data_IF_290706941525
#
_entry.id   IF_290706941525
#
_cell.length_a   1.000
_cell.length_b   1.000
_cell.length_c   1.000
_cell.angle_alpha   90.00
_cell.angle_beta   90.00
_cell.angle_gamma   90.00
#
_symmetry.space_group_name_H-M   'P 1'
#
loop_
_entity.id
_entity.type
_entity.pdbx_description
1 polymer ?
#
# COMPACT_ATOMS: atom_id res chain seq x y z
N UNK A 1 5.15 2.28 -3.02
CA UNK A 1 4.00 3.04 -3.41
C UNK A 1 3.17 1.76 -3.99
N UNK A 2 1.90 1.29 -3.79
CA UNK A 2 0.88 0.43 -3.87
C UNK A 2 1.20 -0.32 -5.51
N UNK A 3 1.06 0.56 -6.57
CA UNK A 3 1.59 0.52 -7.76
C UNK A 3 3.05 -0.21 -8.00
N UNK A 4 3.53 0.16 -7.25
CA UNK A 4 4.79 -0.06 -7.50
C UNK A 4 5.44 -1.51 -6.99
N UNK A 5 4.35 -1.95 -6.09
CA UNK A 5 4.18 -3.26 -5.52
C UNK A 5 3.45 -4.48 -5.92
N UNK A 6 2.57 -3.63 -6.73
CA UNK A 6 1.44 -4.84 -7.61
C UNK A 6 1.85 -4.78 -8.68
N UNK A 7 2.96 -4.12 -9.22
CA UNK A 7 3.68 -4.34 -10.80
C UNK A 7 5.04 -5.40 -10.51
N UNK A 8 5.60 -5.19 -9.52
CA UNK A 8 7.22 -5.82 -8.82
C UNK A 8 6.54 -7.00 -8.30
N UNK A 9 5.78 -7.17 -7.10
CA UNK A 9 5.42 -8.43 -7.00
C UNK A 9 4.45 -9.08 -7.56
N UNK A 10 3.23 -8.62 -7.87
CA UNK A 10 2.42 -9.28 -8.93
C UNK A 10 2.97 -10.28 -10.00
N UNK A 11 3.71 -9.52 -10.83
CA UNK A 11 4.68 -10.58 -11.64
C UNK A 11 5.03 -11.52 -11.48
N UNK A 12 5.41 -12.64 -10.06
CA UNK A 12 5.93 -13.09 -9.75
C UNK A 12 4.37 -13.96 -9.06
N UNK A 13 4.24 -13.27 -8.35
CA UNK A 13 2.79 -14.49 -7.07
C UNK A 13 1.68 -14.29 -7.75
N UNK A 14 1.49 -13.60 -8.82
CA UNK A 14 -0.04 -14.12 -9.53
C UNK A 14 0.25 -15.23 -10.25
N UNK A 15 1.54 -15.45 -11.11
CA UNK A 15 1.61 -16.47 -12.08
C UNK A 15 1.83 -17.74 -11.29
N UNK A 16 2.45 -17.96 -9.90
CA UNK A 16 2.98 -18.65 -8.90
C UNK A 16 1.47 -19.37 -8.31
N UNK A 17 0.71 -18.19 -7.79
CA UNK A 17 -1.02 -18.78 -7.47
C UNK A 17 -1.71 -19.79 -8.88
N UNK A 18 -1.58 -18.88 -9.99
CA UNK A 18 -1.98 -19.87 -11.02
C UNK A 18 -1.84 -21.56 -11.25
N UNK A 19 -0.48 -21.57 -11.27
CA UNK A 19 0.29 -23.33 -10.91
C UNK A 19 0.07 -23.78 -10.30
N UNK A 20 -0.38 -22.77 -8.69
CA UNK A 20 -0.81 -23.80 -7.49
C UNK A 20 -2.34 -23.82 -7.90
N UNK A 21 -2.91 -23.69 -8.87
CA UNK A 21 -4.53 -23.97 -9.12
C UNK A 21 -5.39 -23.19 -8.68
N UNK A 22 -5.19 -21.87 -7.94
CA UNK A 22 -5.73 -21.06 -7.79
C UNK A 22 -6.41 -19.69 -9.47
N UNK A 23 -7.63 -19.30 -8.78
CA UNK A 23 -8.33 -18.42 -10.35
C UNK A 23 -7.15 -17.72 -10.70
N UNK A 24 -6.93 -16.99 -11.36
CA UNK A 24 -6.48 -15.51 -11.92
C UNK A 24 -7.21 -14.46 -11.25
N UNK A 25 -8.23 -14.49 -11.71
CA UNK A 25 -9.05 -13.30 -10.74
C UNK A 25 -8.74 -12.94 -9.16
N UNK A 26 -8.79 -14.10 -8.58
CA UNK A 26 -8.64 -14.46 -7.64
C UNK A 26 -7.04 -13.96 -6.65
N UNK A 27 -6.11 -14.42 -7.73
CA UNK A 27 -4.86 -14.28 -7.65
C UNK A 27 -4.40 -12.50 -8.01
N UNK A 28 -4.84 -12.16 -8.81
CA UNK A 28 -5.28 -10.50 -9.39
C UNK A 28 -6.21 -9.35 -7.76
N UNK A 29 -6.96 -10.53 -7.42
CA UNK A 29 -7.82 -9.39 -6.75
C UNK A 29 -7.19 -9.04 -5.07
N UNK A 30 -6.23 -10.97 -4.62
CA UNK A 30 -5.55 -10.65 -3.19
C UNK A 30 -4.84 -9.55 -3.54
N UNK A 31 -3.82 -9.79 -4.87
CA UNK A 31 -2.53 -9.08 -5.05
C UNK A 31 -2.94 -7.33 -4.99
N UNK A 32 -3.27 -7.13 -5.80
CA UNK A 32 -4.54 -5.58 -6.18
C UNK A 32 -4.52 -5.16 -4.27
N UNK A 33 -5.09 -5.57 -3.76
CA UNK A 33 -5.68 -5.62 -2.04
C UNK A 33 -4.97 -5.91 -1.22
N UNK A 34 -3.84 -6.39 -1.46
CA UNK A 34 -2.37 -6.49 -0.75
C UNK A 34 -1.37 -5.37 -0.54
N UNK A 35 -1.65 -4.81 -1.90
CA UNK A 35 -0.39 -3.74 -1.80
C UNK A 35 -0.49 -2.70 -1.44
N UNK A 36 -1.78 -2.11 -1.30
CA UNK A 36 -2.41 -1.12 -0.19
C UNK A 36 -1.73 -1.00 0.79
N UNK A 37 -1.64 -1.97 1.36
CA UNK A 37 -0.72 -2.08 3.04
C UNK A 37 0.47 -1.87 2.50
N UNK A 38 1.38 -1.80 1.58
CA UNK A 38 2.80 -1.40 1.30
C UNK A 38 3.04 -0.03 2.34
N UNK A 39 2.41 1.28 1.10
CA UNK A 39 2.22 2.43 1.65
C UNK A 39 2.18 2.79 3.49
N UNK A 40 1.45 2.15 4.11
CA UNK A 40 0.93 2.17 5.54
C UNK A 40 2.11 1.43 6.10
N UNK A 41 2.48 0.33 6.16
CA UNK A 41 4.01 -0.33 6.85
C UNK A 41 5.25 0.43 6.84
N UNK A 42 5.70 1.14 7.80
CA UNK A 42 6.92 1.95 7.14
C UNK A 42 8.00 1.15 6.73
N UNK A 43 9.02 1.55 6.03
CA UNK A 43 8.97 2.82 5.66
C UNK A 43 7.85 3.47 4.60
N UNK A 44 7.25 4.72 4.59
CA UNK A 44 5.91 5.15 3.88
C UNK A 44 6.47 6.53 3.29
N UNK A 45 6.71 6.71 2.05
CA UNK A 45 6.86 8.01 0.92
C UNK A 45 5.76 8.93 0.97
N UNK A 46 4.52 8.35 1.13
CA UNK A 46 3.37 9.18 1.75
C UNK A 46 2.93 9.86 2.83
N UNK A 47 3.74 9.04 3.67
CA UNK A 47 3.80 9.31 5.43
C UNK A 47 4.44 10.88 5.83
N UNK A 48 5.70 10.53 4.75
CA UNK A 48 6.89 11.58 4.71
C UNK A 48 6.57 12.63 3.62
N UNK A 49 5.72 12.88 2.70
CA UNK A 49 5.09 13.90 2.13
C UNK A 49 4.15 14.29 2.95
N UNK A 50 3.09 14.13 3.48
CA UNK A 50 2.61 14.28 4.92
C UNK A 50 2.86 14.66 6.19
N UNK A 51 4.00 14.20 6.08
CA UNK A 51 4.71 14.98 7.81
C UNK A 51 5.51 16.32 7.16
N UNK A 52 6.07 16.22 6.05
CA UNK A 52 6.58 17.82 5.30
C UNK A 52 5.58 18.38 5.16
N UNK A 53 3.98 18.38 4.47
CA UNK A 53 3.17 19.03 4.23
C UNK A 53 2.65 19.80 5.81
N UNK A 54 2.41 18.96 6.84
CA UNK A 54 1.60 19.43 7.91
C UNK A 54 2.60 19.52 8.97
N UNK A 55 3.64 19.79 8.68
CA UNK A 55 5.06 20.04 9.92
C UNK A 55 4.65 19.30 11.18
N UNK A 56 4.60 17.92 10.85
CA UNK A 56 4.33 16.75 12.00
C UNK A 56 5.85 15.90 11.95
N UNK A 57 5.80 15.06 13.20
CA UNK A 57 6.73 14.05 13.30
C UNK A 57 6.62 12.95 12.38
N UNK A 58 7.81 12.79 11.29
CA UNK A 58 7.75 11.39 10.66
C UNK A 58 7.94 9.95 11.17
N UNK A 59 9.05 10.16 12.92
CA UNK A 59 8.97 8.95 13.30
C UNK A 59 7.75 8.83 14.12
N UNK A 60 6.85 9.67 14.37
CA UNK A 60 5.45 9.61 15.28
C UNK A 60 4.51 9.01 14.18
N UNK A 61 4.38 9.35 12.75
CA UNK A 61 3.74 8.63 11.85
C UNK A 61 4.27 7.54 11.57
N UNK A 62 5.50 6.69 11.46
CA UNK A 62 5.87 5.51 11.01
C UNK A 62 5.18 4.37 12.51
N UNK A 63 5.03 5.37 13.50
CA UNK A 63 4.75 4.69 14.95
C UNK A 63 3.54 4.32 14.70
N UNK A 64 2.59 5.63 14.11
CA UNK A 64 0.90 5.57 13.67
C UNK A 64 0.38 4.56 13.02
N UNK A 65 1.41 4.36 11.74
CA UNK A 65 0.85 3.81 10.50
C UNK A 65 1.20 2.03 11.36
N UNK A 66 1.75 1.60 12.03
CA UNK A 66 2.54 -0.10 11.83
C UNK A 66 1.07 -0.89 12.21
N UNK A 67 0.25 -0.06 13.47
CA UNK A 67 -0.83 -1.02 13.93
C UNK A 67 -2.00 -1.03 13.00
N UNK A 68 -2.43 0.15 12.21
CA UNK A 68 -3.26 0.16 11.44
C UNK A 68 -2.93 -0.69 9.71
N UNK A 69 -1.98 -1.40 9.40
CA UNK A 69 -1.28 -2.07 8.55
C UNK A 69 -1.11 -3.23 9.11
N UNK A 70 -0.70 -3.28 9.87
CA UNK A 70 -1.05 -5.15 10.75
C UNK A 70 -2.72 -5.18 10.68
N UNK A 71 -3.20 -4.24 11.08
CA UNK A 71 -4.57 -4.47 11.21
C UNK A 71 -5.20 -5.09 9.73
N UNK A 72 -4.83 -4.07 8.42
CA UNK A 72 -5.18 -4.39 7.09
C UNK A 72 -4.65 -6.01 6.55
N UNK A 73 -2.93 -6.31 6.91
CA UNK A 73 -2.79 -7.47 6.85
C UNK A 73 -3.75 -8.94 7.40
N UNK A 74 -3.99 -8.50 9.04
CA UNK A 74 -4.52 -9.72 9.58
C UNK A 74 -6.52 -9.95 9.09
N UNK A 75 -6.63 -8.60 8.58
CA UNK A 75 -8.36 -8.17 7.97
C UNK A 75 -7.85 -9.46 6.50
N UNK A 76 -7.03 -9.33 6.11
CA UNK A 76 -6.72 -9.62 4.59
C UNK A 76 -6.36 -11.15 4.43
N UNK A 77 -5.76 -11.72 5.85
CA UNK A 77 -5.93 -12.88 5.61
C UNK A 77 -6.96 -13.38 6.49
N UNK A 78 -8.08 -13.24 7.24
CA UNK A 78 -9.22 -13.55 7.78
C UNK A 78 -10.31 -13.85 6.28
N UNK A 79 -10.35 -12.87 5.51
CA UNK A 79 -11.28 -12.66 4.08
C UNK A 79 -10.46 -13.97 3.51
N UNK A 80 -9.34 -14.09 3.30
CA UNK A 80 -8.22 -14.82 2.53
C UNK A 80 -8.83 -16.62 3.19
N UNK A 81 -9.12 -16.68 4.51
CA UNK A 81 -9.38 -17.88 5.11
C UNK A 81 -10.94 -18.29 5.05
N UNK A 82 -11.63 -17.36 4.99
CA UNK A 82 -13.03 -17.61 4.92
C UNK A 82 -13.53 -17.89 3.23
N UNK A 83 -12.68 -17.15 2.40
CA UNK A 83 -13.26 -17.55 0.82
C UNK A 83 -12.32 -18.91 0.73
N UNK A 84 -11.41 -18.97 1.23
CA UNK A 84 -10.62 -20.48 0.95
C UNK A 84 -11.69 -21.57 1.51
N UNK A 85 -12.42 -21.62 2.50
CA UNK A 85 -13.55 -22.66 3.04
C UNK A 85 -14.55 -22.94 2.17
N UNK A 86 -14.82 -21.42 1.62
CA UNK A 86 -16.25 -21.49 0.89
C UNK A 86 -15.79 -21.55 -0.71
N UNK A 87 -14.65 -21.55 -1.04
CA UNK A 87 -14.51 -21.84 -2.64
C UNK A 87 -13.41 -23.12 -2.80
N UNK A 88 -13.34 -23.98 -2.17
CA UNK A 88 -12.19 -25.10 -1.76
C UNK A 88 -10.89 -24.75 -2.67
N UNK A 89 -10.28 -23.60 -2.37
CA UNK A 89 -9.16 -23.46 -2.95
C UNK A 89 -8.14 -24.62 -2.71
N UNK A 90 -7.06 -24.76 -3.24
CA UNK A 90 -6.52 -25.76 -3.54
C UNK A 90 -5.44 -25.96 -1.95
N UNK A 91 -5.40 -27.08 -1.30
CA UNK A 91 -4.41 -27.24 0.55
C UNK A 91 -3.63 -27.97 0.12
N UNK A 92 -2.14 -27.83 0.82
CA UNK A 92 -1.18 -28.64 0.72
C UNK A 92 -1.91 -29.86 1.50
N UNK A 93 -1.39 -31.31 0.95
CA UNK A 93 -2.18 -32.03 1.75
C UNK A 93 -0.83 -32.64 2.94
N UNK A 94 0.13 -31.86 2.96
CA UNK A 94 0.99 -32.29 4.13
C UNK A 94 1.72 -30.79 4.52
N UNK A 95 1.47 -30.71 6.27
CA UNK A 95 1.94 -29.70 7.17
C UNK A 95 3.74 -29.37 6.90
N UNK A 96 4.47 -28.63 6.82
CA UNK A 96 6.19 -28.25 6.58
C UNK A 96 6.45 -28.97 7.60
N UNK A 97 7.34 -29.80 7.46
CA UNK A 97 8.20 -30.67 8.67
C UNK A 97 9.05 -29.98 9.40
N UNK A 98 9.49 -30.10 10.20
CA UNK A 98 10.78 -29.07 11.48
C UNK A 98 11.78 -28.80 10.71
N UNK A 99 12.24 -29.61 10.66
CA UNK A 99 13.32 -30.07 8.96
C UNK A 99 13.08 -29.18 7.89
N UNK A 100 12.05 -29.12 7.00
CA UNK A 100 11.66 -28.28 5.66
C UNK A 100 11.54 -26.88 6.71
N UNK A 101 10.85 -26.18 7.52
CA UNK A 101 11.04 -25.19 8.00
C UNK A 101 12.50 -24.70 8.42
N UNK A 102 13.56 -25.65 8.94
CA UNK A 102 14.44 -24.73 9.41
C UNK A 102 15.04 -24.69 8.47
N UNK A 103 15.46 -25.67 7.43
CA UNK A 103 16.41 -25.37 6.12
C UNK A 103 15.90 -24.51 5.42
N UNK A 104 14.36 -24.29 5.46
CA UNK A 104 13.92 -22.83 4.71
C UNK A 104 14.46 -21.80 5.44
N UNK A 105 14.12 -22.03 6.55
CA UNK A 105 14.67 -20.53 7.16
C UNK A 105 16.29 -20.16 6.90
N UNK A 106 17.15 -20.92 7.32
CA UNK A 106 18.61 -20.87 6.99
C UNK A 106 18.87 -20.37 5.51
N UNK A 107 17.90 -20.70 4.64
CA UNK A 107 18.47 -20.72 3.38
C UNK A 107 17.51 -18.61 2.89
N UNK A 108 16.54 -18.60 3.56
CA UNK A 108 16.23 -17.17 3.68
C UNK A 108 16.69 -16.02 4.47
N UNK A 109 17.64 -16.39 5.43
CA UNK A 109 17.97 -15.70 6.69
C UNK A 109 19.20 -14.15 5.64
N UNK A 110 19.31 -14.74 4.81
CA UNK A 110 20.62 -13.74 4.32
C UNK A 110 19.48 -12.70 3.47
N UNK A 111 18.08 -13.22 2.19
CA UNK A 111 17.42 -12.03 2.06
C UNK A 111 16.18 -11.24 2.91
N UNK A 112 16.16 -12.06 4.31
CA UNK A 112 14.93 -11.59 5.72
C UNK A 112 16.07 -10.35 6.35
N UNK A 113 17.66 -10.16 6.10
CA UNK A 113 18.19 -9.23 6.83
C UNK A 113 18.17 -8.26 6.04
N UNK A 114 16.89 -8.01 4.35
CA UNK A 114 16.62 -6.67 3.38
C UNK A 114 16.22 -5.77 4.39
N UNK A 115 15.08 -5.84 5.31
CA UNK A 115 14.26 -5.19 5.65
C UNK A 115 14.84 -4.47 6.42
N UNK A 116 15.63 -5.34 7.22
CA UNK A 116 16.62 -4.48 8.52
C UNK A 116 17.61 -3.11 8.01
N UNK A 117 18.50 -3.80 7.29
CA UNK A 117 19.34 -3.16 6.34
C UNK A 117 18.44 -1.53 5.58
N UNK A 118 17.11 -1.55 5.07
CA UNK A 118 16.19 -0.99 4.90
C UNK A 118 16.20 0.11 6.16
N UNK A 119 15.38 -0.74 6.79
CA UNK A 119 14.87 -0.20 8.64
C UNK A 119 15.56 0.41 8.95
N UNK A 120 16.72 0.10 9.36
CA UNK A 120 17.92 -0.14 10.36
C UNK A 120 18.82 1.18 9.67
N UNK A 121 19.02 1.10 8.47
CA UNK A 121 19.59 2.43 7.54
C UNK A 121 18.70 3.41 7.19
N UNK A 122 17.36 3.76 7.72
CA UNK A 122 16.49 4.88 7.41
C UNK A 122 16.38 5.42 8.86
N UNK A 123 16.31 4.41 9.67
CA UNK A 123 16.10 4.94 11.01
C UNK A 123 17.36 5.20 11.99
N UNK A 124 18.58 4.88 11.64
CA UNK A 124 20.10 5.56 12.04
C UNK A 124 20.11 6.93 11.22
N UNK A 125 19.70 7.42 10.63
CA UNK A 125 19.82 8.19 9.75
C UNK A 125 21.20 8.40 8.59
N UNK A 126 21.50 6.85 8.42
CA UNK A 126 22.60 6.74 7.38
C UNK A 126 22.08 6.88 6.05
N UNK A 127 20.98 6.50 5.79
CA UNK A 127 20.48 6.29 4.45
C UNK A 127 18.86 7.13 4.20
N UNK A 128 18.93 7.93 3.26
CA UNK A 128 17.65 8.22 2.65
C UNK A 128 17.03 7.11 2.38
N UNK A 129 14.92 7.62 1.65
CA UNK A 129 14.91 6.27 1.51
C UNK A 129 15.19 5.76 0.19
N UNK A 130 15.53 6.82 -0.72
CA UNK A 130 15.92 6.40 -1.98
C UNK A 130 17.16 5.66 -1.93
N UNK A 131 18.05 5.98 -1.03
CA UNK A 131 19.64 5.15 -0.98
C UNK A 131 19.54 4.02 -0.52
N UNK A 132 18.34 3.63 0.76
CA UNK A 132 17.96 2.71 1.31
C UNK A 132 17.45 1.65 0.01
N UNK A 133 16.89 2.03 -1.05
CA UNK A 133 16.55 1.35 -1.78
C UNK A 133 17.42 0.96 -2.71
N UNK A 134 18.62 1.84 -3.18
CA UNK A 134 19.86 1.16 -3.88
C UNK A 134 20.89 0.10 -2.98
N UNK A 135 20.86 0.59 -1.33
CA UNK A 135 22.14 -0.45 -0.95
C UNK A 135 21.03 -1.83 -1.08
N UNK A 136 19.55 -1.65 -0.66
CA UNK A 136 19.08 -3.14 -0.76
C UNK A 136 19.27 -4.01 -2.02
N UNK A 137 19.13 -3.50 -3.05
CA UNK A 137 19.38 -3.65 -4.63
C UNK A 137 20.78 -4.20 -4.21
N UNK A 138 21.95 -3.28 -3.81
CA UNK A 138 23.22 -3.76 -4.05
C UNK A 138 23.25 -5.24 -3.14
N UNK A 139 22.52 -4.95 -2.27
CA UNK A 139 23.00 -6.14 -0.90
C UNK A 139 22.38 -7.51 -1.29
N UNK A 140 21.17 -7.69 -2.49
CA UNK A 140 20.32 -8.56 -3.09
C UNK A 140 21.34 -9.37 -4.04
N UNK A 141 21.83 -8.34 -5.08
CA UNK A 141 22.73 -8.69 -5.99
C UNK A 141 24.35 -9.42 -4.95
N UNK A 142 24.98 -8.57 -4.14
CA UNK A 142 26.04 -9.50 -3.07
C UNK A 142 25.69 -10.99 -3.03
N UNK A 143 24.01 -11.02 -2.27
CA UNK A 143 23.57 -12.51 -1.86
C UNK A 143 23.93 -13.17 -3.00
N UNK A 144 23.22 -12.71 -4.03
CA UNK A 144 22.50 -13.58 -4.91
C UNK A 144 23.71 -13.92 -6.14
N UNK A 145 24.90 -13.49 -6.28
CA UNK A 145 26.30 -13.67 -6.77
C UNK A 145 27.23 -14.08 -5.87
N UNK A 146 27.35 -14.18 -4.30
CA UNK A 146 28.26 -14.54 -3.56
C UNK A 146 28.03 -15.71 -2.79
N UNK A 147 27.13 -15.47 -2.12
CA UNK A 147 26.18 -16.64 -1.46
C UNK A 147 25.47 -17.53 -1.78
N UNK A 148 24.11 -16.94 -2.40
CA UNK A 148 23.07 -18.15 -3.09
C UNK A 148 23.78 -18.75 -4.64
N UNK A 149 24.87 -17.95 -4.95
CA UNK A 149 25.56 -18.14 -6.35
C UNK A 149 24.44 -18.41 -7.62
N UNK A 150 23.09 -18.13 -7.72
CA UNK A 150 22.05 -18.39 -8.49
C UNK A 150 22.14 -17.63 -9.44
N UNK A 151 23.45 -16.38 -9.61
CA UNK A 151 22.86 -15.14 -10.52
C UNK A 151 24.55 -15.40 -11.20
N UNK A 152 24.69 -15.30 -12.46
CA UNK A 152 25.61 -15.06 -13.84
C UNK A 152 26.01 -13.90 -13.48
N UNK A 153 27.10 -12.88 -14.14
CA UNK A 153 26.95 -11.65 -14.52
C UNK A 153 26.06 -11.60 -16.13
N UNK A 154 26.41 -12.22 -17.07
CA UNK A 154 25.37 -12.72 -18.00
C UNK A 154 24.22 -12.76 -17.85
N UNK A 155 23.69 -12.90 -16.96
CA UNK A 155 22.38 -12.66 -16.35
C UNK A 155 21.55 -11.31 -16.38
N UNK A 156 22.37 -10.59 -15.36
CA UNK A 156 22.16 -8.57 -15.29
C UNK A 156 21.90 -8.01 -16.55
N UNK A 157 22.45 -8.50 -18.21
CA UNK A 157 21.67 -7.59 -19.23
C UNK A 157 20.50 -8.33 -19.15
N UNK A 158 20.10 -9.64 -19.24
CA UNK A 158 18.72 -10.02 -19.27
C UNK A 158 17.65 -9.70 -18.02
N UNK A 159 18.27 -9.25 -17.49
CA UNK A 159 17.47 -8.87 -15.92
C UNK A 159 17.49 -7.35 -16.05
N UNK A 160 18.15 -6.56 -16.06
CA UNK A 160 17.90 -5.29 -16.67
C UNK A 160 17.05 -5.39 -17.80
N UNK A 161 17.08 -5.75 -18.94
CA UNK A 161 15.94 -5.47 -20.22
C UNK A 161 14.33 -5.91 -19.31
N UNK A 162 14.32 -7.12 -18.86
CA UNK A 162 13.45 -7.51 -18.37
C UNK A 162 12.48 -6.66 -17.67
N UNK A 163 13.53 -6.18 -16.34
CA UNK A 163 12.93 -5.04 -15.46
C UNK A 163 12.36 -3.95 -16.22
N UNK A 164 13.06 -3.25 -16.83
CA UNK A 164 13.18 -2.03 -17.92
C UNK A 164 11.70 -2.06 -18.69
N UNK A 165 11.02 -3.04 -19.46
CA UNK A 165 10.03 -3.47 -20.16
C UNK A 165 9.12 -3.35 -19.58
N UNK A 166 9.14 -4.22 -18.46
CA UNK A 166 8.00 -4.12 -17.89
C UNK A 166 7.88 -2.65 -16.76
N UNK A 167 8.94 -2.50 -16.40
CA UNK A 167 8.60 -1.05 -15.57
C UNK A 167 7.99 0.29 -16.73
N UNK A 168 8.48 0.14 -18.20
CA UNK A 168 8.03 1.00 -18.94
C UNK A 168 6.99 0.96 -19.76
N UNK A 169 5.89 -0.34 -19.69
CA UNK A 169 4.62 -1.01 -19.16
C UNK A 169 3.85 -0.40 -18.28
N UNK A 170 4.30 -0.77 -17.32
CA UNK A 170 3.40 0.12 -16.01
C UNK A 170 3.80 1.18 -15.95
N UNK A 171 4.50 2.04 -16.02
CA UNK A 171 4.70 3.56 -16.10
C UNK A 171 4.30 4.04 -17.41
N UNK A 172 3.83 3.33 -18.01
CA UNK A 172 3.30 4.21 -19.07
C UNK A 172 1.50 4.29 -19.06
N UNK A 173 0.74 3.27 -18.44
CA UNK A 173 -0.33 2.91 -18.14
C UNK A 173 -0.36 4.23 -17.23
N UNK A 174 0.48 4.30 -15.95
CA UNK A 174 0.73 5.26 -14.62
C UNK A 174 0.96 6.54 -14.80
N UNK A 175 1.35 6.79 -16.36
CA UNK A 175 1.41 8.08 -16.80
C UNK A 175 0.48 8.80 -17.32
N UNK A 176 0.02 7.84 -18.14
CA UNK A 176 -1.24 8.55 -19.13
C UNK A 176 -2.68 8.58 -18.35
N UNK A 177 -2.95 7.93 -16.65
CA UNK A 177 -3.85 7.59 -15.91
C UNK A 177 -3.25 9.14 -15.09
N UNK A 178 -1.87 9.57 -14.58
CA UNK A 178 -1.54 10.62 -13.60
C UNK A 178 -1.83 11.90 -14.55
N UNK A 179 -1.86 11.71 -16.24
CA UNK A 179 -2.54 13.31 -16.82
C UNK A 179 -3.97 13.12 -16.56
N UNK A 180 -4.68 11.97 -16.37
CA UNK A 180 -6.23 12.28 -15.74
C UNK A 180 -6.32 13.17 -14.56
N UNK A 181 -5.64 12.43 -14.00
CA UNK A 181 -5.62 12.51 -12.64
C UNK A 181 -5.23 14.48 -12.28
N UNK A 182 -4.62 14.94 -12.99
CA UNK A 182 -3.84 15.68 -13.11
C UNK A 182 -4.99 17.16 -13.82
N UNK A 183 -5.56 16.47 -14.81
CA UNK A 183 -6.37 17.35 -14.77
C UNK A 183 -8.12 17.34 -14.25
N UNK A 184 -8.14 16.76 -13.53
CA UNK A 184 -9.04 16.83 -12.06
C UNK A 184 -9.10 17.62 -11.21
N UNK A 185 -7.20 17.51 -10.88
CA UNK A 185 -6.97 18.28 -9.73
C UNK A 185 -6.44 19.81 -10.34
N UNK A 186 -6.26 20.13 -11.84
CA UNK A 186 -6.10 21.52 -12.20
C UNK A 186 -7.88 21.96 -12.11
N UNK A 187 -8.64 21.47 -12.28
CA UNK A 187 -9.82 21.88 -12.41
C UNK A 187 -10.78 22.48 -11.08
N UNK A 188 -10.00 22.33 -9.90
CA UNK A 188 -10.21 22.41 -8.39
C UNK A 188 -11.18 21.39 -7.91
N UNK A 189 -11.39 20.53 -8.38
CA UNK A 189 -12.24 19.53 -7.61
C UNK A 189 -12.29 19.12 -6.97
N UNK A 190 -11.12 18.73 -6.23
CA UNK A 190 -11.07 18.15 -5.19
C UNK A 190 -11.44 19.43 -3.94
N UNK A 191 -10.69 20.43 -4.20
CA UNK A 191 -11.45 21.36 -3.48
C UNK A 191 -12.66 22.46 -2.99
N UNK A 192 -13.65 22.04 -4.03
CA UNK A 192 -14.95 21.99 -4.45
C UNK A 192 -15.49 20.82 -3.87
N UNK A 193 -15.06 19.87 -3.54
CA UNK A 193 -16.02 18.67 -2.79
C UNK A 193 -15.65 19.11 -1.14
N UNK A 194 -14.79 19.46 -0.73
CA UNK A 194 -14.12 19.73 0.39
C UNK A 194 -14.81 20.98 1.20
N UNK A 195 -14.98 21.95 0.19
CA UNK A 195 -15.89 23.16 0.62
C UNK A 195 -17.23 22.55 0.71
N UNK A 196 -17.99 21.60 -0.41
CA UNK A 196 -19.30 21.28 -0.21
C UNK A 196 -19.85 20.35 0.84
N UNK A 197 -18.62 19.56 1.12
CA UNK A 197 -18.67 18.34 2.55
C UNK A 197 -18.79 19.34 3.85
N UNK A 198 -17.53 20.77 3.69
CA UNK A 198 -17.90 21.19 5.13
C UNK A 198 -19.39 21.60 4.89
N UNK A 199 -20.13 22.45 4.23
CA UNK A 199 -21.28 23.35 4.42
C UNK A 199 -22.29 22.06 4.85
N UNK A 200 -22.22 20.62 4.53
CA UNK A 200 -23.66 19.45 4.86
C UNK A 200 -23.81 19.60 6.12
N UNK A 201 -22.64 19.81 7.13
CA UNK A 201 -23.22 19.27 8.64
C UNK A 201 -21.89 19.88 10.08
N UNK A 202 -22.61 20.67 10.60
CA UNK A 202 -21.48 20.41 12.83
C UNK A 202 -21.18 19.45 12.58
N UNK A 203 -21.95 18.38 12.84
CA UNK A 203 -21.57 17.48 13.76
C UNK A 203 -20.24 16.61 13.05
N UNK A 204 -19.16 16.31 14.03
CA UNK A 204 -17.88 16.00 13.92
C UNK A 204 -18.16 14.43 13.67
N UNK A 205 -18.28 13.66 13.77
CA UNK A 205 -18.86 12.20 13.67
C UNK A 205 -19.39 12.21 12.27
N UNK A 206 -20.02 12.94 11.74
CA UNK A 206 -20.70 12.55 10.22
C UNK A 206 -19.98 13.53 9.69
N UNK A 207 -19.22 14.52 9.81
CA UNK A 207 -18.27 15.19 9.03
C UNK A 207 -17.12 14.12 8.65
N UNK A 208 -16.73 13.49 9.68
CA UNK A 208 -15.44 12.51 9.65
C UNK A 208 -15.97 11.23 8.95
N UNK A 209 -16.61 11.11 8.80
CA UNK A 209 -17.54 10.13 8.07
C UNK A 209 -17.41 10.75 6.47
N UNK A 210 -18.40 11.73 5.92
CA UNK A 210 -18.02 12.33 4.83
C UNK A 210 -16.92 12.09 3.96
N UNK A 211 -15.83 13.02 5.21
CA UNK A 211 -14.32 13.17 4.70
C UNK A 211 -13.61 11.89 4.60
N UNK A 212 -13.78 10.58 5.00
CA UNK A 212 -13.73 9.40 4.65
C UNK A 212 -13.93 9.24 3.60
N UNK A 213 -15.12 8.96 2.94
CA UNK A 213 -16.01 9.06 1.80
C UNK A 213 -15.36 9.80 0.75
N UNK A 214 -14.98 11.63 0.76
CA UNK A 214 -14.18 12.05 -0.12
C UNK A 214 -12.97 11.62 -0.08
N UNK A 215 -11.87 11.57 0.99
CA UNK A 215 -10.83 10.74 0.65
C UNK A 215 -10.44 9.53 -0.42
N UNK A 216 -11.59 8.53 -0.05
CA UNK A 216 -11.98 7.36 -0.91
C UNK A 216 -12.10 7.53 -2.10
N UNK A 217 -13.29 8.32 -2.72
CA UNK A 217 -13.59 9.14 -4.03
C UNK A 217 -12.00 9.69 -4.74
N UNK A 218 -11.48 11.00 -3.88
CA UNK A 218 -10.47 11.50 -4.39
C UNK A 218 -8.93 10.32 -4.77
N UNK A 219 -8.99 9.01 -3.68
CA UNK A 219 -8.06 8.58 -4.13
C UNK A 219 -8.49 6.98 -5.45
N UNK A 220 -9.34 6.91 -6.34
CA UNK A 220 -10.09 6.12 -6.77
C UNK A 220 -9.17 7.05 -8.20
N UNK A 221 -9.36 8.51 -8.28
CA UNK A 221 -8.99 9.12 -9.10
C UNK A 221 -7.36 9.63 -9.06
N UNK A 222 -6.46 9.73 -8.63
CA UNK A 222 -5.58 10.87 -7.75
C UNK A 222 -4.53 9.80 -7.09
N UNK A 223 -3.28 9.14 -7.28
CA UNK A 223 -2.20 9.00 -6.48
C UNK A 223 -2.28 9.55 -5.22
N UNK A 224 -2.22 9.25 -4.27
CA UNK A 224 -1.80 9.34 -2.96
C UNK A 224 -1.07 10.20 -2.77
N UNK A 225 0.38 10.80 -3.32
CA UNK A 225 1.24 11.38 -2.83
C UNK A 225 0.76 12.82 -3.49
N UNK A 226 -0.11 12.96 -4.78
CA UNK A 226 -0.52 14.40 -5.34
C UNK A 226 -1.46 14.59 -4.39
N UNK A 227 -2.39 13.91 -4.13
CA UNK A 227 -3.70 13.98 -3.12
C UNK A 227 -3.61 14.58 -1.71
N UNK A 228 -2.53 14.26 -0.74
CA UNK A 228 -1.93 14.51 0.11
C UNK A 228 -1.31 16.23 0.10
N UNK A 229 -0.77 15.98 -0.99
CA UNK A 229 -0.26 17.71 -1.26
C UNK A 229 -1.50 18.46 -1.58
N UNK A 230 -2.15 18.68 -2.03
CA UNK A 230 -3.64 19.30 -1.71
C UNK A 230 -4.63 19.47 -0.93
N UNK A 231 -4.92 17.82 -0.37
CA UNK A 231 -5.81 18.31 0.41
C UNK A 231 -5.72 18.38 1.63
N UNK A 232 -4.49 17.98 2.28
CA UNK A 232 -4.01 17.84 3.21
C UNK A 232 -4.16 19.45 4.15
N UNK A 233 -3.28 20.44 3.55
CA UNK A 233 -3.40 22.22 3.67
C UNK A 233 -5.16 22.12 4.17
N UNK A 234 -5.92 21.52 2.91
CA UNK A 234 -7.54 22.55 3.01
C UNK A 234 -7.94 21.50 4.34
N UNK A 235 -7.90 20.19 4.58
CA UNK A 235 -8.74 19.44 5.61
C UNK A 235 -8.27 19.66 6.77
N UNK A 236 -7.25 20.22 6.78
CA UNK A 236 -5.93 20.13 8.34
C UNK A 236 -6.67 20.70 9.60
N UNK A 237 -6.23 22.20 8.91
CA UNK A 237 -7.29 23.15 9.24
C UNK A 237 -8.49 22.91 10.49
N UNK A 238 -9.47 22.44 9.87
CA UNK A 238 -10.65 21.47 10.09
C UNK A 238 -10.37 20.67 11.28
N UNK A 239 -9.75 19.37 10.81
CA UNK A 239 -9.54 18.43 11.83
C UNK A 239 -8.97 19.10 12.99
N UNK A 240 -8.08 19.42 13.00
CA UNK A 240 -7.43 20.16 14.29
C UNK A 240 -8.61 21.08 15.11
N UNK A 241 -9.76 22.09 14.58
CA UNK A 241 -10.81 22.46 14.74
C UNK A 241 -11.74 21.65 15.59
N UNK A 242 -12.19 20.30 14.88
CA UNK A 242 -12.17 18.82 15.51
C UNK A 242 -11.88 18.53 16.65
N UNK A 243 -10.57 18.76 17.38
CA UNK A 243 -10.00 17.99 18.11
C UNK A 243 -9.18 16.93 18.04
N UNK A 244 -9.15 16.75 16.35
CA UNK A 244 -7.97 15.52 15.83
C UNK A 244 -7.00 15.33 15.84
N UNK A 245 -6.00 14.60 15.71
CA UNK A 245 -4.66 14.84 16.45
C UNK A 245 -3.85 14.99 15.03
N UNK A 246 -3.10 15.45 14.01
CA UNK A 246 -2.19 15.99 12.68
C UNK A 246 -2.08 14.21 12.90
N UNK A 247 -1.09 13.09 13.78
CA UNK A 247 -0.91 12.17 13.38
C UNK A 247 -2.15 11.00 12.70
N UNK A 248 -3.01 11.44 13.68
CA UNK A 248 -4.36 10.62 13.50
C UNK A 248 -4.92 10.61 12.03
N UNK A 249 -5.31 12.34 12.00
CA UNK A 249 -5.54 12.55 10.36
C UNK A 249 -4.71 11.99 9.31
N UNK A 250 -3.44 12.08 9.44
CA UNK A 250 -2.20 11.40 8.62
C UNK A 250 -2.60 10.12 8.10
N UNK A 251 -3.25 9.45 8.85
CA UNK A 251 -3.15 7.88 9.08
C UNK A 251 -4.61 7.69 8.23
N UNK A 252 -5.77 8.36 8.65
CA UNK A 252 -6.85 8.01 7.73
C UNK A 252 -6.90 8.90 6.57
N UNK A 253 -6.07 10.02 6.41
CA UNK A 253 -5.83 9.94 4.95
C UNK A 253 -4.97 9.03 4.06
N UNK A 254 -3.53 9.21 4.76
CA UNK A 254 -2.74 7.57 3.60
C UNK A 254 -3.77 6.28 3.60
N UNK A 255 -4.33 5.92 4.62
CA UNK A 255 -5.10 4.39 4.63
C UNK A 255 -6.46 4.51 3.40
N UNK A 256 -7.47 5.92 3.45
CA UNK A 256 -8.01 6.24 2.75
C UNK A 256 -7.83 6.25 0.59
N UNK A 257 -7.07 6.90 0.62
CA UNK A 257 -6.18 7.45 -0.56
C UNK A 257 -5.93 6.06 -0.75
N UNK A 258 -5.04 5.46 -0.19
CA UNK A 258 -4.24 4.13 -0.86
C UNK A 258 -5.47 3.13 -1.14
N UNK A 259 -6.62 3.14 -0.80
CA UNK A 259 -7.54 1.99 -0.81
C UNK A 259 -8.71 2.72 -1.85
N UNK A 260 -8.38 3.50 -2.41
CA UNK A 260 -9.00 4.66 -3.37
C UNK A 260 -8.63 4.05 -4.71
N UNK A 261 -6.92 3.49 -4.51
CA UNK A 261 -6.31 3.37 -6.04
C UNK A 261 -6.50 1.82 -6.12
N UNK A 262 -7.27 0.87 -5.24
CA UNK A 262 -8.04 -0.09 -5.32
C UNK A 262 -9.38 -0.23 -5.74
N UNK A 263 -9.74 0.98 -5.63
CA UNK A 263 -11.23 0.81 -5.15
C UNK A 263 -12.25 1.27 -7.07
N UNK A 264 -13.09 0.49 -7.90
CA UNK A 264 -13.60 1.05 -9.52
C UNK A 264 -14.57 2.53 -8.44
N UNK A 265 -14.34 3.30 -9.86
CA UNK A 265 -14.73 3.01 -11.06
C UNK A 265 -12.91 3.08 -11.74
N UNK A 266 -12.14 4.04 -11.24
CA UNK A 266 -10.89 4.28 -11.67
C UNK A 266 -9.61 3.67 -10.86
N UNK A 267 -9.64 3.23 -10.01
CA UNK A 267 -8.25 2.98 -9.31
C UNK A 267 -7.19 2.23 -9.64
N UNK A 268 -5.97 3.47 -9.44
CA UNK A 268 -4.44 2.91 -10.52
C UNK A 268 -3.77 1.76 -10.31
N UNK A 269 -4.15 0.57 -9.32
CA UNK A 269 -3.54 -0.40 -8.67
C UNK A 269 -4.62 -1.51 -9.56
N UNK A 270 -5.94 -1.34 -9.84
CA UNK A 270 -6.48 -1.76 -10.60
C UNK A 270 -6.07 -2.09 -12.35
N UNK A 271 -5.93 -0.87 -13.04
CA UNK A 271 -5.31 -0.81 -14.25
C UNK A 271 -3.80 -1.05 -14.32
N UNK A 272 -2.72 -1.12 -13.38
CA UNK A 272 -1.75 -1.74 -13.55
C UNK A 272 -2.25 -3.77 -13.05
N UNK A 273 -2.54 -4.23 -12.37
CA UNK A 273 -3.09 -5.39 -12.09
C UNK A 273 -3.95 -6.04 -13.22
N UNK A 274 -4.37 -5.06 -13.79
CA UNK A 274 -4.94 -5.64 -15.51
C UNK A 274 -4.40 -5.77 -16.81
N UNK A 275 -3.37 -5.03 -16.64
CA UNK A 275 -2.05 -5.20 -17.66
C UNK A 275 -1.14 -5.97 -17.19
N UNK A 276 -0.90 -6.57 -15.75
CA UNK A 276 -0.29 -7.61 -15.76
C UNK A 276 -0.89 -8.84 -15.95
N UNK A 277 -2.28 -9.19 -15.73
CA UNK A 277 -3.22 -10.40 -15.66
C UNK A 277 -4.01 -10.24 -16.87
N UNK A 278 -3.94 -9.35 -17.88
CA UNK A 278 -4.82 -8.89 -19.06
C UNK A 278 -6.36 -9.29 -18.89
N UNK A 279 -6.76 -9.41 -17.81
CA UNK A 279 -7.99 -9.40 -17.50
C UNK A 279 -8.67 -8.16 -17.52
N UNK A 280 -10.10 -7.95 -17.77
CA UNK A 280 -10.80 -7.06 -17.79
C UNK A 280 -10.66 -6.23 -15.96
N UNK A 281 -10.34 -4.47 -16.00
CA UNK A 281 -10.60 -4.25 -14.67
C UNK A 281 -11.90 -4.26 -13.80
N UNK A 282 -12.77 -4.54 -14.36
CA UNK A 282 -14.18 -4.83 -13.96
C UNK A 282 -14.41 -6.17 -13.45
N UNK A 283 -13.65 -7.13 -13.58
CA UNK A 283 -13.34 -8.34 -13.63
C UNK A 283 -12.82 -8.59 -12.11
N UNK A 284 -11.41 -7.52 -12.03
CA UNK A 284 -10.67 -7.47 -10.97
C UNK A 284 -11.40 -6.88 -9.91
N UNK A 285 -12.40 -6.06 -9.94
CA UNK A 285 -13.10 -4.89 -9.34
C UNK A 285 -14.56 -5.85 -8.42
N UNK A 286 -15.06 -6.69 -8.86
CA UNK A 286 -15.88 -7.43 -8.62
C UNK A 286 -14.96 -8.68 -7.16
N UNK A 287 -14.24 -9.20 -7.90
CA UNK A 287 -13.47 -10.31 -6.82
C UNK A 287 -12.86 -9.43 -5.85
N UNK A 288 -12.47 -8.41 -6.19
CA UNK A 288 -11.57 -7.59 -4.93
C UNK A 288 -13.15 -6.94 -3.93
N UNK A 289 -14.16 -6.80 -4.37
CA UNK A 289 -15.08 -6.10 -2.97
C UNK A 289 -15.15 -7.09 -1.92
N UNK A 290 -14.85 -8.51 -1.49
CA UNK A 290 -14.73 -8.92 -0.63
C UNK A 290 -13.32 -8.15 0.89
N UNK A 291 -12.35 -8.24 -0.49
CA UNK A 291 -11.17 -7.48 0.51
C UNK A 291 -11.24 -5.86 0.54
N UNK A 292 -11.95 -5.36 0.01
CA UNK A 292 -12.50 -3.89 -0.57
C UNK A 292 -13.47 -3.57 0.94
N UNK A 293 -14.64 -4.91 1.41
CA UNK A 293 -15.30 -4.58 2.26
C UNK A 293 -14.17 -4.47 3.93
N UNK A 294 -13.31 -5.50 3.97
CA UNK A 294 -12.78 -5.45 5.11
C UNK A 294 -11.76 -4.08 5.69
N UNK A 295 -11.20 -3.67 4.08
CA UNK A 295 -10.92 -2.13 4.18
C UNK A 295 -11.48 -0.85 4.86
N UNK A 296 -12.58 -0.71 4.13
CA UNK A 296 -13.71 -0.18 4.91
C UNK A 296 -13.68 -0.20 5.86
N UNK A 297 -13.98 -1.71 6.57
CA UNK A 297 -14.13 -2.00 8.14
C UNK A 297 -13.36 -0.94 8.32
N UNK A 298 -12.14 -1.49 8.36
CA UNK A 298 -10.47 -0.93 8.95
C UNK A 298 -10.65 0.56 8.95
N UNK A 299 -10.82 1.31 7.55
CA UNK A 299 -11.05 2.59 7.51
C UNK A 299 -12.25 3.12 9.11
N UNK A 300 -12.88 2.21 9.39
CA UNK A 300 -13.96 3.13 10.03
C UNK A 300 -13.72 2.66 11.34
N UNK A 301 -12.77 1.48 11.61
CA UNK A 301 -12.37 1.34 13.23
C UNK A 301 -11.19 2.41 13.06
N UNK A 302 -10.17 2.51 12.23
CA UNK A 302 -9.22 3.75 12.64
C UNK A 302 -9.83 4.58 12.71
N UNK A 303 -10.66 5.38 11.89
CA UNK A 303 -11.50 6.58 11.89
C UNK A 303 -12.02 7.48 13.63
N UNK A 304 -13.10 5.97 13.94
CA UNK A 304 -13.38 6.26 15.11
C UNK A 304 -12.68 6.28 16.48
N UNK A 305 -11.76 5.31 16.49
CA UNK A 305 -11.06 4.67 17.07
C UNK A 305 -9.68 5.00 17.30
N UNK A 306 -9.09 6.89 17.29
CA UNK A 306 -8.11 7.44 17.56
C UNK A 306 -6.63 6.30 18.20
N UNK A 307 -7.17 5.37 19.27
CA UNK A 307 -6.36 4.31 19.92
C UNK A 307 -5.76 3.62 18.85
N UNK A 308 -6.22 3.10 18.20
CA UNK A 308 -5.23 2.59 17.29
C UNK A 308 -4.08 3.00 16.33
N UNK A 309 -4.51 4.34 15.68
CA UNK A 309 -3.01 4.72 15.76
C UNK A 309 -2.17 5.70 16.25
N UNK A 310 -2.96 6.17 17.83
CA UNK A 310 -2.21 7.25 19.01
C UNK A 310 -1.13 6.47 19.39
N UNK A 311 -2.05 4.87 19.53
CA UNK A 311 -1.14 4.34 21.27
C UNK A 311 0.31 4.82 20.77
N UNK A 312 0.91 4.09 19.66
CA UNK A 312 2.03 3.37 19.42
C UNK A 312 2.89 4.83 19.55
N UNK A 313 2.52 5.90 18.93
CA UNK A 313 3.15 6.93 18.90
C UNK A 313 2.93 7.70 20.18
N UNK A 314 2.02 7.00 21.35
CA UNK A 314 2.29 8.24 22.67
C UNK A 314 3.16 7.54 23.65
N UNK A 315 3.52 6.01 23.52
CA UNK A 315 4.51 4.98 24.28
C UNK A 315 5.43 5.28 24.05
N UNK A 316 5.83 5.47 22.73
CA UNK A 316 7.12 5.94 22.02
C UNK A 316 7.79 7.41 22.03
N UNK A 317 6.80 8.18 22.72
CA UNK A 317 6.98 9.66 22.79
C UNK A 317 7.12 10.37 21.54
N UNK A 318 6.97 10.09 20.45
CA UNK A 318 6.78 10.90 19.53
C UNK A 318 4.87 11.49 19.25
N UNK A 319 4.35 12.13 20.09
CA UNK A 319 3.09 12.32 20.25
C UNK A 319 3.50 14.02 19.65
#
# INVERSE_FOLDING_TARGET
SAVADTSALGSILIPAMEKDGYTRRFAAAITAASSVIGPIIPPSIIMVIYALVMDVSVAGLFAAGFVPGLLMGLGLMMATAILARTRSFPKREHRATRVELWSAFRSAFLPLLTPIIILGGILSGVFTPTEAAAAAVAYALLISFLVTRTLRLQDLQGMLLRTGVSSATVLLVVGTATLIAGSVTLSGFPNTLAQFVFGLTDNPYLLLLLINILLLLVGMFLDAGPAILVLGPILGPTMLQLDIHPLHFAIIMCVNLTVGLTTPPMGLVLFVTSTLTRLQVLAIARELLPFLLVHLVIIFLITYFPALSMTLPKLLGFY
#
